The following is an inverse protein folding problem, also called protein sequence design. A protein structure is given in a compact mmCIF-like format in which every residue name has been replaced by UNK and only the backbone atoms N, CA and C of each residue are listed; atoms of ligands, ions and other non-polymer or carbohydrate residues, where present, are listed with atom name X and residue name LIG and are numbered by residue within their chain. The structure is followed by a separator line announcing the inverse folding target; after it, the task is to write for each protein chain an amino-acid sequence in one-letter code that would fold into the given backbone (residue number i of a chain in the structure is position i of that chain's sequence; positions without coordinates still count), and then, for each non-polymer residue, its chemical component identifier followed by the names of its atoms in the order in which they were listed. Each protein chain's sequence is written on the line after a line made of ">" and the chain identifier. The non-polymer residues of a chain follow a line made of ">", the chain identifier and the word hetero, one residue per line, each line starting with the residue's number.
data_IF_243278588912
#
_entry.id   IF_243278588912
#
_cell.length_a   1.000
_cell.length_b   1.000
_cell.length_c   1.000
_cell.angle_alpha   90.00
_cell.angle_beta   90.00
_cell.angle_gamma   90.00
#
_symmetry.space_group_name_H-M   'P 1'
#
loop_
_entity.id
_entity.type
_entity.pdbx_description
1 polymer ?
#
# COMPACT_ATOMS: atom_id res chain seq x y z
N UNK A 1 6.64 -28.18 28.10
CA UNK A 1 6.50 -26.84 28.61
C UNK A 1 5.54 -25.90 28.04
N UNK A 2 4.58 -26.07 28.83
CA UNK A 2 3.12 -25.06 28.86
C UNK A 2 3.50 -23.66 28.58
N UNK A 3 4.13 -22.65 27.85
CA UNK A 3 3.83 -21.18 27.49
C UNK A 3 2.49 -21.19 28.15
N UNK A 4 2.09 -20.49 29.46
CA UNK A 4 1.01 -19.51 30.08
C UNK A 4 1.49 -18.26 29.74
N UNK A 5 0.57 -17.83 28.51
CA UNK A 5 0.33 -16.26 28.21
C UNK A 5 -0.48 -15.99 29.42
N UNK A 6 -0.25 -15.26 30.76
CA UNK A 6 -1.38 -14.44 31.41
C UNK A 6 -0.88 -13.36 31.42
N UNK A 7 -1.60 -12.73 30.85
CA UNK A 7 -2.04 -11.07 30.83
C UNK A 7 -3.08 -10.91 29.95
N UNK A 8 -3.86 -10.73 30.43
CA UNK A 8 -4.88 -9.94 29.06
C UNK A 8 -4.54 -8.58 28.25
N UNK A 9 -4.54 -8.85 26.78
CA UNK A 9 -4.17 -7.70 26.71
C UNK A 9 -4.91 -6.37 26.98
N UNK A 10 -4.14 -5.33 27.06
CA UNK A 10 -4.62 -4.14 27.02
C UNK A 10 -5.85 -3.75 25.77
N UNK A 11 -7.21 -3.30 26.19
CA UNK A 11 -8.00 -2.92 25.20
C UNK A 11 -7.04 -2.68 24.19
N UNK A 12 -7.01 -2.71 23.01
CA UNK A 12 -6.49 -1.65 21.85
C UNK A 12 -7.40 -0.02 21.91
N UNK A 13 -6.50 0.71 22.39
CA UNK A 13 -6.78 1.79 21.16
C UNK A 13 -7.95 1.94 20.70
N UNK A 14 -9.35 1.92 21.06
CA UNK A 14 -10.26 1.70 20.34
C UNK A 14 -10.12 3.19 18.88
N UNK A 15 -9.50 2.00 17.70
CA UNK A 15 -9.58 2.69 16.50
C UNK A 15 -11.06 3.15 16.35
N UNK A 16 -11.81 4.62 16.74
CA UNK A 16 -13.01 4.66 16.71
C UNK A 16 -14.08 3.58 15.95
N UNK A 17 -14.50 2.28 15.65
CA UNK A 17 -15.47 1.82 14.67
C UNK A 17 -15.88 3.31 14.61
N UNK A 18 -16.31 3.53 13.04
CA UNK A 18 -17.26 4.82 12.94
C UNK A 18 -18.56 3.90 12.67
N UNK A 19 -19.36 4.07 13.71
CA UNK A 19 -20.58 3.67 14.32
C UNK A 19 -21.36 4.96 14.74
N UNK A 20 -22.54 4.78 13.97
CA UNK A 20 -23.33 5.52 13.72
C UNK A 20 -23.00 6.51 12.68
N UNK A 21 -23.66 7.80 12.63
CA UNK A 21 -23.37 8.77 12.32
C UNK A 21 -21.98 9.54 11.60
N UNK A 22 -21.08 9.48 12.36
CA UNK A 22 -19.93 9.74 12.55
C UNK A 22 -18.71 9.59 11.02
N UNK A 23 -19.14 8.49 10.71
CA UNK A 23 -18.53 7.86 9.29
C UNK A 23 -18.46 9.79 8.43
N UNK A 24 -20.02 10.20 8.34
CA UNK A 24 -19.92 11.46 7.52
C UNK A 24 -18.89 12.48 7.39
N UNK A 25 -18.54 12.72 9.33
CA UNK A 25 -18.18 13.84 9.30
C UNK A 25 -16.40 13.10 8.76
N UNK A 26 -16.03 11.98 9.08
CA UNK A 26 -14.49 11.55 8.13
C UNK A 26 -14.61 11.55 6.73
N UNK A 27 -15.90 12.09 6.08
CA UNK A 27 -15.78 12.34 4.85
C UNK A 27 -15.70 14.10 4.13
N UNK A 28 -14.33 14.54 3.91
CA UNK A 28 -14.31 15.28 3.41
C UNK A 28 -14.55 15.87 1.72
N UNK A 29 -15.96 16.56 2.25
CA UNK A 29 -16.60 17.38 0.86
C UNK A 29 -16.95 19.13 1.40
N UNK A 30 -16.43 19.25 2.18
CA UNK A 30 -16.56 20.67 2.45
C UNK A 30 -16.15 21.73 1.71
N UNK A 31 -15.48 21.27 0.26
CA UNK A 31 -15.52 21.94 -0.89
C UNK A 31 -16.31 21.72 -2.29
N UNK A 32 -17.84 21.42 -1.86
CA UNK A 32 -19.03 20.58 -2.37
C UNK A 32 -19.92 21.22 -2.10
N UNK A 33 -20.47 22.24 -3.09
CA UNK A 33 -22.11 22.29 -2.95
C UNK A 33 -22.74 21.45 -2.03
N UNK A 34 -23.87 21.62 -1.04
CA UNK A 34 -24.59 21.23 -0.44
C UNK A 34 -25.64 20.25 -0.88
N UNK A 35 -25.94 20.54 -1.73
CA UNK A 35 -27.02 19.37 -3.24
C UNK A 35 -25.84 18.27 -3.89
N UNK A 36 -24.62 18.65 -3.87
CA UNK A 36 -23.62 17.67 -4.09
C UNK A 36 -23.44 16.75 -2.87
N UNK A 37 -23.09 17.47 -1.51
CA UNK A 37 -22.71 16.50 -1.04
C UNK A 37 -23.70 15.35 -0.37
N UNK A 38 -25.18 16.16 -0.64
CA UNK A 38 -26.57 14.77 -0.16
C UNK A 38 -26.58 13.82 -0.74
N UNK A 39 -25.77 14.37 -2.26
CA UNK A 39 -26.26 12.76 -3.39
C UNK A 39 -24.90 12.05 -2.86
N UNK A 40 -23.94 12.43 -2.49
CA UNK A 40 -22.22 11.93 -2.55
C UNK A 40 -22.38 11.27 -1.28
N UNK A 41 -22.97 11.49 -0.29
CA UNK A 41 -23.20 11.03 0.94
C UNK A 41 -24.52 9.72 1.09
N UNK A 42 -25.70 9.80 0.61
CA UNK A 42 -26.36 8.80 0.09
C UNK A 42 -26.14 7.81 -0.61
N UNK A 43 -25.39 7.94 -1.81
CA UNK A 43 -24.25 6.62 -2.55
C UNK A 43 -23.25 6.25 -1.44
N UNK A 44 -22.40 6.86 -0.62
CA UNK A 44 -21.85 6.38 0.22
C UNK A 44 -22.18 5.49 1.67
N UNK A 45 -23.54 5.73 1.75
CA UNK A 45 -24.79 5.27 2.88
C UNK A 45 -24.65 3.64 2.48
N UNK A 46 -25.22 3.43 0.98
CA UNK A 46 -25.12 1.95 0.38
C UNK A 46 -23.98 1.12 0.42
N UNK A 47 -22.93 1.71 0.67
CA UNK A 47 -21.18 1.25 0.89
C UNK A 47 -21.23 1.30 2.24
N UNK A 48 -22.07 1.46 3.28
CA UNK A 48 -21.37 1.75 4.39
C UNK A 48 -20.95 0.73 5.11
N UNK A 49 -21.10 -0.47 5.48
CA UNK A 49 -20.43 -1.82 5.54
C UNK A 49 -18.10 -2.05 4.66
N UNK A 50 -18.15 -0.89 4.08
CA UNK A 50 -16.85 -0.95 3.50
C UNK A 50 -15.89 -0.48 4.58
N UNK A 51 -16.67 0.63 5.40
CA UNK A 51 -15.44 1.36 6.38
C UNK A 51 -15.88 1.44 7.92
N UNK A 52 -16.52 0.08 8.10
CA UNK A 52 -16.83 0.37 9.44
C UNK A 52 -15.50 -0.08 10.62
N UNK A 53 -14.77 -0.26 10.02
CA UNK A 53 -13.22 -0.08 10.88
C UNK A 53 -12.32 -1.46 10.85
N UNK A 54 -12.97 -2.57 10.40
CA UNK A 54 -12.45 -3.75 10.58
C UNK A 54 -11.97 -4.09 9.33
N UNK A 55 -11.06 -5.07 8.97
CA UNK A 55 -10.56 -6.00 7.97
C UNK A 55 -11.35 -7.05 7.06
N UNK A 56 -11.33 -6.08 5.76
CA UNK A 56 -12.23 -7.04 4.97
C UNK A 56 -11.69 -8.36 4.72
N UNK A 57 -12.61 -9.26 4.26
CA UNK A 57 -11.62 -11.01 4.27
C UNK A 57 -12.39 -11.18 2.65
N UNK A 58 -10.99 -11.10 1.70
CA UNK A 58 -11.20 -11.61 0.21
C UNK A 58 -11.39 -13.00 0.44
N UNK A 59 -12.30 -13.90 -0.09
CA UNK A 59 -12.27 -14.70 -0.14
C UNK A 59 -12.14 -15.59 -1.66
N UNK A 60 -12.17 -14.85 -2.84
CA UNK A 60 -11.64 -15.59 -3.95
C UNK A 60 -10.41 -15.81 -4.37
N UNK A 61 -9.40 -15.34 -3.89
CA UNK A 61 -8.19 -15.68 -3.62
C UNK A 61 -7.36 -15.83 -2.32
N UNK A 62 -5.80 -16.71 -2.24
CA UNK A 62 -5.31 -16.64 -1.01
C UNK A 62 -3.84 -16.30 -1.59
N UNK A 63 -3.50 -15.89 -0.78
CA UNK A 63 -1.55 -15.69 -0.98
C UNK A 63 -0.67 -17.62 -1.33
N UNK A 64 0.13 -17.71 -1.90
CA UNK A 64 1.09 -18.23 -2.00
C UNK A 64 2.39 -18.23 -2.38
N UNK A 65 2.89 -19.05 -1.84
CA UNK A 65 4.88 -19.52 -1.42
C UNK A 65 5.07 -19.93 -2.02
N UNK A 66 5.41 -20.29 -3.35
CA UNK A 66 6.60 -21.34 -3.58
C UNK A 66 7.48 -20.88 -3.77
N UNK A 67 8.20 -22.21 -3.67
CA UNK A 67 10.09 -22.08 -3.43
C UNK A 67 10.35 -22.90 -4.33
N UNK A 68 11.71 -22.47 -4.71
CA UNK A 68 12.56 -23.01 -5.27
C UNK A 68 12.42 -24.57 -4.92
N UNK A 69 12.67 -25.82 -5.61
CA UNK A 69 13.11 -27.04 -5.35
C UNK A 69 13.95 -27.72 -4.55
N UNK A 70 13.54 -28.53 -3.78
CA UNK A 70 15.10 -28.38 -2.85
C UNK A 70 15.45 -27.70 -1.86
N UNK A 71 14.64 -26.56 -1.41
CA UNK A 71 14.94 -25.26 -0.39
C UNK A 71 14.61 -25.95 0.83
N UNK A 72 15.88 -26.07 2.21
CA UNK A 72 14.80 -26.14 3.14
C UNK A 72 14.64 -24.91 4.28
N UNK A 73 13.56 -24.83 5.04
CA UNK A 73 13.34 -23.59 5.75
C UNK A 73 14.47 -22.56 6.37
N UNK A 74 14.01 -21.63 6.13
CA UNK A 74 14.94 -20.70 6.42
C UNK A 74 14.91 -19.79 8.05
N UNK A 75 15.80 -20.21 8.74
CA UNK A 75 15.87 -19.60 10.42
C UNK A 75 16.40 -18.33 10.50
N UNK A 76 16.17 -17.32 11.24
CA UNK A 76 17.04 -16.37 11.45
C UNK A 76 16.90 -16.11 12.91
N UNK A 77 18.02 -15.63 13.90
CA UNK A 77 17.82 -14.90 15.27
C UNK A 77 17.31 -13.60 15.08
N UNK A 78 16.22 -13.20 16.26
CA UNK A 78 15.50 -11.88 16.15
C UNK A 78 17.03 -10.97 16.29
N UNK A 79 17.05 -9.80 15.92
CA UNK A 79 18.01 -8.73 16.02
C UNK A 79 17.53 -8.09 17.48
N UNK A 80 18.57 -7.46 17.98
CA UNK A 80 18.75 -7.39 19.15
C UNK A 80 17.66 -5.45 19.28
N UNK A 81 16.74 -6.15 20.90
CA UNK A 81 15.99 -4.54 20.38
C UNK A 81 16.15 -4.02 22.11
N UNK A 82 16.19 -2.70 22.03
CA UNK A 82 16.37 -2.43 23.72
C UNK A 82 14.81 -2.34 23.97
N UNK A 83 14.44 -1.95 25.56
CA UNK A 83 13.47 -2.00 26.17
C UNK A 83 11.74 -1.49 25.39
N UNK A 84 12.31 -0.11 24.81
CA UNK A 84 11.25 0.70 23.84
C UNK A 84 10.67 -0.41 22.72
N UNK A 85 11.56 -1.10 21.97
CA UNK A 85 11.69 -1.78 20.69
C UNK A 85 10.91 -2.58 21.22
N UNK A 86 10.77 -3.45 22.03
CA UNK A 86 10.42 -4.45 22.78
C UNK A 86 8.68 -4.04 23.36
N UNK A 87 8.66 -3.01 24.06
CA UNK A 87 7.35 -2.73 24.35
C UNK A 87 6.53 -2.31 22.97
N UNK A 88 7.07 -1.50 22.14
CA UNK A 88 6.29 -1.61 20.61
C UNK A 88 6.21 -2.80 19.80
N UNK A 89 6.82 -3.79 19.57
CA UNK A 89 6.99 -4.63 19.13
C UNK A 89 5.62 -5.84 19.97
N UNK A 90 5.70 -5.71 21.17
CA UNK A 90 4.54 -6.28 21.68
C UNK A 90 3.00 -5.92 21.37
N UNK A 91 2.92 -4.08 21.45
CA UNK A 91 1.82 -4.00 21.07
C UNK A 91 1.51 -4.28 19.81
N UNK A 92 2.42 -4.44 19.04
CA UNK A 92 2.13 -4.63 17.21
C UNK A 92 1.62 -5.81 17.51
N UNK A 93 2.13 -7.12 17.90
CA UNK A 93 1.86 -8.47 18.53
C UNK A 93 0.30 -8.31 18.33
N UNK A 94 0.14 -7.85 19.89
CA UNK A 94 -1.02 -8.11 20.54
C UNK A 94 -2.20 -7.72 19.20
N UNK A 95 -1.59 -6.14 18.51
CA UNK A 95 -2.71 -5.72 17.97
C UNK A 95 -3.32 -6.80 16.46
N UNK A 96 -2.30 -7.34 15.65
CA UNK A 96 -2.06 -8.38 14.84
C UNK A 96 -2.70 -9.74 15.33
N UNK A 97 -2.57 -10.02 17.02
CA UNK A 97 -3.23 -11.26 17.22
C UNK A 97 -4.93 -10.99 17.52
N UNK A 98 -5.55 -9.80 17.85
CA UNK A 98 -6.81 -9.54 17.97
C UNK A 98 -7.59 -9.03 16.69
N UNK A 99 -6.45 -8.50 15.77
CA UNK A 99 -7.20 -8.71 14.50
C UNK A 99 -7.33 -9.72 13.64
N UNK A 100 -6.90 -11.35 14.33
CA UNK A 100 -6.69 -11.95 13.46
C UNK A 100 -6.19 -12.66 12.54
N UNK A 101 -4.81 -11.31 12.27
CA UNK A 101 -3.76 -11.60 11.10
C UNK A 101 -2.59 -12.28 11.72
N UNK A 102 -2.29 -12.81 12.61
CA UNK A 102 -1.65 -13.69 13.26
C UNK A 102 -1.85 -14.69 14.23
N UNK A 103 -1.31 -15.65 14.40
CA UNK A 103 -1.50 -16.51 15.47
C UNK A 103 -0.25 -17.10 16.11
N UNK A 104 -0.16 -17.77 16.82
CA UNK A 104 1.18 -18.65 17.47
C UNK A 104 1.48 -19.47 16.81
N UNK A 105 2.58 -20.16 16.83
CA UNK A 105 3.14 -21.31 15.81
C UNK A 105 4.31 -21.53 16.77
N UNK A 106 4.34 -23.20 16.32
CA UNK A 106 5.88 -24.03 16.34
C UNK A 106 6.39 -24.13 14.80
N UNK A 107 7.33 -24.06 14.33
CA UNK A 107 7.71 -23.91 13.15
C UNK A 107 9.54 -24.01 12.93
N UNK A 108 9.65 -24.72 12.50
CA UNK A 108 11.37 -24.35 11.21
C UNK A 108 11.74 -22.79 10.68
N UNK A 109 10.41 -22.56 10.40
CA UNK A 109 10.80 -21.31 9.49
C UNK A 109 10.79 -20.08 10.92
N UNK A 110 12.13 -18.88 10.37
CA UNK A 110 12.02 -17.17 11.22
C UNK A 110 12.21 -16.75 10.68
N UNK A 111 11.44 -15.47 10.42
CA UNK A 111 12.36 -14.47 9.97
C UNK A 111 12.08 -13.42 11.31
N UNK A 112 13.58 -12.78 11.10
CA UNK A 112 13.31 -11.12 12.35
C UNK A 112 11.96 -10.06 11.81
N UNK A 113 11.96 -9.18 12.86
CA UNK A 113 11.26 -7.80 13.09
C UNK A 113 12.80 -7.06 12.99
N UNK A 114 11.75 -6.40 12.19
CA UNK A 114 12.36 -4.86 11.69
C UNK A 114 11.60 -3.45 12.01
N UNK A 115 11.81 -2.74 13.24
CA UNK A 115 11.30 -1.70 13.36
C UNK A 115 11.50 0.06 12.74
N UNK A 116 10.93 0.21 11.57
CA UNK A 116 11.22 1.38 10.91
C UNK A 116 10.42 2.55 11.46
N UNK A 117 11.37 3.77 11.79
CA UNK A 117 10.75 4.98 11.85
C UNK A 117 10.15 5.92 10.36
N UNK A 118 8.82 5.97 10.85
CA UNK A 118 8.44 7.20 9.76
C UNK A 118 8.60 8.13 10.15
N UNK A 119 8.37 9.22 8.93
CA UNK A 119 8.60 10.35 9.33
C UNK A 119 7.90 11.34 10.26
N UNK A 120 6.78 10.49 10.89
CA UNK A 120 5.43 11.29 11.62
C UNK A 120 6.17 11.10 12.95
N UNK A 121 6.96 9.94 13.10
CA UNK A 121 7.52 9.54 14.63
C UNK A 121 6.69 8.51 14.85
N UNK A 122 5.85 7.66 14.26
CA UNK A 122 5.20 6.54 13.88
C UNK A 122 6.11 5.44 14.13
N UNK A 123 6.16 4.18 14.42
CA UNK A 123 7.02 2.77 13.94
C UNK A 123 6.19 1.99 13.18
N UNK A 124 6.57 1.06 11.86
CA UNK A 124 6.42 0.50 10.86
C UNK A 124 6.99 -0.46 11.88
N UNK A 125 5.76 -1.86 12.16
CA UNK A 125 6.37 -3.41 12.18
C UNK A 125 6.38 -3.81 10.78
N UNK A 126 7.85 -4.49 10.71
CA UNK A 126 7.72 -4.97 9.24
C UNK A 126 9.04 -6.31 9.38
N UNK A 127 8.66 -7.38 9.13
CA UNK A 127 9.34 -8.70 9.11
C UNK A 127 10.63 -9.31 8.15
N UNK A 128 11.42 -8.59 7.88
CA UNK A 128 12.59 -9.75 7.01
C UNK A 128 12.53 -10.32 6.37
N UNK A 129 11.68 -10.70 5.51
CA UNK A 129 11.67 -11.66 4.77
C UNK A 129 12.53 -11.81 3.58
N UNK A 130 13.42 -11.10 3.34
CA UNK A 130 14.85 -10.91 2.15
C UNK A 130 15.32 -12.75 2.14
N UNK A 131 15.21 -13.73 3.39
CA UNK A 131 16.12 -14.96 2.94
C UNK A 131 14.75 -15.70 2.40
N UNK A 132 13.69 -15.76 3.09
CA UNK A 132 12.61 -16.33 2.51
C UNK A 132 12.33 -15.54 1.11
N UNK A 133 12.31 -14.76 0.78
CA UNK A 133 12.45 -13.93 -0.88
C UNK A 133 13.74 -14.56 -1.03
N UNK A 134 14.39 -14.95 -1.19
CA UNK A 134 15.81 -15.34 -1.64
C UNK A 134 15.17 -16.38 -2.62
N UNK A 135 14.64 -17.77 -2.04
CA UNK A 135 14.34 -18.76 -2.16
C UNK A 135 12.85 -18.92 -3.06
N UNK A 136 11.78 -17.78 -2.80
CA UNK A 136 10.63 -17.85 -3.28
C UNK A 136 10.84 -17.82 -4.37
N UNK A 137 9.80 -18.68 -5.40
CA UNK A 137 9.51 -18.88 -7.23
C UNK A 137 8.96 -17.25 -7.59
N UNK A 138 9.52 -16.35 -8.56
CA UNK A 138 8.78 -15.27 -9.21
C UNK A 138 8.02 -15.27 -9.80
N UNK A 139 6.74 -14.51 -9.40
CA UNK A 139 5.48 -14.37 -9.90
C UNK A 139 5.78 -13.17 -10.73
N UNK A 140 5.77 -13.52 -12.13
CA UNK A 140 5.65 -12.63 -13.24
C UNK A 140 4.73 -11.41 -13.54
N UNK A 141 3.47 -11.76 -12.85
CA UNK A 141 2.38 -11.14 -12.92
C UNK A 141 3.06 -9.53 -13.38
N UNK A 142 2.09 -8.69 -14.43
CA UNK A 142 2.79 -7.78 -14.81
C UNK A 142 2.19 -6.74 -14.15
N UNK A 143 3.32 -5.50 -13.57
CA UNK A 143 2.33 -4.47 -13.24
C UNK A 143 2.56 -3.31 -14.07
N UNK A 144 1.19 -2.24 -14.08
CA UNK A 144 0.66 -0.95 -14.90
C UNK A 144 1.99 -0.30 -14.59
N UNK A 145 2.57 0.20 -15.83
CA UNK A 145 3.54 1.12 -15.68
C UNK A 145 3.43 2.36 -15.12
N UNK A 146 4.40 3.29 -14.32
CA UNK A 146 3.42 4.15 -13.68
C UNK A 146 3.13 5.63 -14.64
N UNK A 147 4.18 5.58 -15.65
CA UNK A 147 3.69 6.59 -16.91
C UNK A 147 2.91 6.44 -17.68
N UNK A 148 2.12 4.93 -17.84
CA UNK A 148 0.86 4.93 -18.59
C UNK A 148 0.00 5.04 -17.83
N UNK A 149 -0.16 5.26 -16.88
CA UNK A 149 -1.22 5.26 -15.49
C UNK A 149 -1.43 6.60 -15.31
N UNK A 150 -0.44 7.47 -15.50
CA UNK A 150 -1.05 8.82 -15.23
C UNK A 150 -1.25 9.59 -16.62
N UNK A 151 -1.05 8.93 -17.79
CA UNK A 151 -1.47 9.44 -19.06
C UNK A 151 -2.47 9.41 -19.62
N UNK A 152 -3.23 8.08 -18.95
CA UNK A 152 -4.59 7.96 -19.13
C UNK A 152 -5.56 8.82 -18.23
N UNK A 153 -5.17 9.35 -17.14
CA UNK A 153 -5.93 10.53 -16.55
C UNK A 153 -5.98 12.20 -17.08
N UNK A 154 -5.08 11.95 -18.15
CA UNK A 154 -4.81 13.18 -18.86
C UNK A 154 -6.56 14.40 -19.30
N UNK A 155 -7.20 13.41 -19.89
CA UNK A 155 -8.24 13.89 -20.18
C UNK A 155 -9.93 13.98 -19.11
N UNK A 156 -9.77 13.28 -17.64
CA UNK A 156 -10.32 13.91 -16.51
C UNK A 156 -10.29 15.06 -15.58
N UNK A 157 -11.55 15.46 -15.51
CA UNK A 157 -11.69 16.50 -14.61
C UNK A 157 -11.76 16.57 -12.77
N UNK A 158 -12.28 15.34 -12.53
CA UNK A 158 -12.54 14.43 -11.87
C UNK A 158 -12.27 13.61 -11.14
N UNK A 159 -11.28 13.08 -10.22
CA UNK A 159 -10.73 12.30 -9.32
C UNK A 159 -11.18 11.67 -8.09
N UNK A 160 -10.91 10.51 -7.22
CA UNK A 160 -10.81 10.17 -6.30
C UNK A 160 -10.15 9.14 -6.03
N UNK A 161 -9.16 9.28 -5.02
CA UNK A 161 -8.43 7.79 -3.96
C UNK A 161 -9.15 7.12 -3.53
N UNK A 162 -8.65 5.64 -3.51
CA UNK A 162 -9.38 4.69 -2.52
C UNK A 162 -7.79 4.66 -1.74
N UNK A 163 -7.78 4.50 -0.74
CA UNK A 163 -6.85 3.52 0.18
C UNK A 163 -7.68 2.59 0.98
N UNK A 164 -7.04 1.35 0.32
CA UNK A 164 -7.42 -0.20 1.42
C UNK A 164 -7.34 -0.43 2.54
N UNK A 165 -8.07 -0.58 3.44
CA UNK A 165 -7.81 -0.77 4.81
C UNK A 165 -6.68 -1.77 5.03
N UNK A 166 -5.30 -1.12 5.20
CA UNK A 166 -4.86 -2.52 5.43
C UNK A 166 -4.24 -3.88 4.43
N UNK A 167 -4.47 -3.09 2.91
CA UNK A 167 -4.89 -3.92 1.65
C UNK A 167 -4.79 -5.67 1.67
N UNK A 168 -3.08 -5.78 1.65
CA UNK A 168 -2.37 -6.89 1.94
C UNK A 168 -2.91 -7.53 2.93
N UNK A 169 -3.55 -7.58 4.49
CA UNK A 169 -3.84 -8.10 5.04
C UNK A 169 -5.68 -9.07 4.98
N UNK A 170 -5.93 -8.09 4.24
CA UNK A 170 -7.63 -8.39 3.32
C UNK A 170 -7.60 -9.68 2.85
N UNK A 171 -6.29 -10.43 2.23
CA UNK A 171 -6.33 -11.72 1.13
C UNK A 171 -5.12 -12.47 2.46
N UNK A 172 -6.22 -13.85 2.32
CA UNK A 172 -5.48 -15.07 3.29
C UNK A 172 -4.18 -15.44 2.68
N UNK A 173 -3.56 -16.31 3.73
CA UNK A 173 -2.36 -16.74 3.36
C UNK A 173 -2.75 -18.32 3.13
N UNK A 174 -2.66 -18.89 1.93
CA UNK A 174 -3.10 -20.64 2.30
C UNK A 174 -2.52 -21.41 3.21
N UNK A 175 -2.80 -22.39 4.06
CA UNK A 175 -2.69 -23.12 4.83
C UNK A 175 -1.51 -23.56 5.21
N UNK A 176 -1.23 -24.36 3.66
CA UNK A 176 0.18 -24.95 3.53
C UNK A 176 1.60 -24.00 3.89
N UNK A 177 1.00 -22.78 3.04
CA UNK A 177 1.94 -21.81 3.47
C UNK A 177 2.40 -20.86 4.83
N UNK A 178 1.57 -20.76 5.50
CA UNK A 178 1.97 -20.18 6.76
C UNK A 178 3.16 -19.97 6.93
N UNK A 179 3.55 -21.15 7.63
CA UNK A 179 4.64 -21.88 8.36
C UNK A 179 5.67 -20.72 7.78
N UNK A 180 5.44 -21.00 6.37
CA UNK A 180 6.92 -19.43 5.53
C UNK A 180 6.68 -18.63 5.84
N UNK A 181 5.95 -18.01 6.32
CA UNK A 181 5.47 -16.15 7.21
C UNK A 181 5.85 -16.57 8.59
N UNK A 182 6.39 -17.13 9.11
CA UNK A 182 6.56 -17.30 10.64
C UNK A 182 7.79 -16.40 10.92
N UNK A 183 7.09 -15.33 12.08
CA UNK A 183 8.78 -14.74 12.38
C UNK A 183 8.29 -14.89 13.84
N UNK A 184 10.28 -14.45 14.16
CA UNK A 184 10.30 -14.30 15.59
C UNK A 184 10.63 -13.42 16.23
N UNK A 185 10.14 -12.92 17.80
CA UNK A 185 10.08 -11.89 18.58
C UNK A 185 10.80 -12.53 20.25
N UNK A 186 10.39 -11.57 20.85
CA UNK A 186 10.92 -11.78 22.23
C UNK A 186 10.12 -12.48 23.05
N UNK A 187 8.69 -12.56 22.21
CA UNK A 187 7.65 -13.32 22.88
C UNK A 187 7.40 -14.86 22.92
N UNK A 188 7.95 -14.87 21.22
CA UNK A 188 7.68 -16.49 20.44
C UNK A 188 7.55 -15.96 19.09
N UNK A 189 7.11 -17.42 18.54
CA UNK A 189 6.97 -17.69 17.18
C UNK A 189 5.46 -17.47 16.80
N UNK A 190 5.16 -16.30 15.89
CA UNK A 190 4.02 -16.05 15.60
C UNK A 190 3.64 -16.30 13.91
N UNK A 191 2.98 -16.42 13.22
CA UNK A 191 3.03 -17.35 11.92
C UNK A 191 1.83 -16.49 11.15
N UNK A 192 1.22 -15.98 10.31
CA UNK A 192 0.51 -15.27 9.44
C UNK A 192 -0.28 -16.01 8.78
N UNK A 193 -2.05 -15.55 8.99
CA UNK A 193 -2.99 -15.77 8.55
C UNK A 193 -3.43 -15.27 7.16
N UNK A 194 -3.07 -13.95 7.60
CA UNK A 194 -3.17 -12.94 6.46
C UNK A 194 -1.74 -12.20 5.76
N UNK A 195 -1.98 -12.06 3.75
CA UNK A 195 -0.44 -11.83 3.55
C UNK A 195 0.02 -10.71 4.14
N UNK A 196 1.11 -10.54 5.02
CA UNK A 196 1.90 -9.66 5.44
C UNK A 196 2.89 -8.76 4.37
N UNK A 197 3.21 -7.86 4.62
CA UNK A 197 4.16 -6.50 3.92
C UNK A 197 5.24 -7.53 3.82
N UNK A 198 6.00 -7.28 2.65
CA UNK A 198 7.32 -7.61 2.38
C UNK A 198 7.60 -8.97 1.82
N UNK A 199 6.37 -9.95 1.09
CA UNK A 199 6.64 -11.15 0.95
C UNK A 199 7.11 -10.28 -0.87
N UNK A 200 7.86 -11.53 -1.30
CA UNK A 200 8.27 -10.76 -2.76
C UNK A 200 7.31 -10.82 -3.90
N UNK A 201 6.16 -12.03 -3.89
CA UNK A 201 5.07 -11.63 -4.48
C UNK A 201 3.84 -10.95 -4.04
N UNK A 202 3.41 -10.72 -3.04
CA UNK A 202 2.43 -9.68 -2.32
C UNK A 202 1.69 -8.94 -2.95
N UNK A 203 2.83 -8.22 -4.04
CA UNK A 203 2.28 -7.23 -4.80
C UNK A 203 1.56 -7.43 -6.10
N UNK A 204 2.20 -9.01 -6.60
CA UNK A 204 1.94 -9.34 -7.76
C UNK A 204 0.58 -9.81 -7.34
N UNK A 205 0.05 -10.29 -6.04
CA UNK A 205 -1.04 -11.40 -5.76
C UNK A 205 -2.25 -10.31 -5.73
N UNK A 206 -1.66 -8.94 -5.17
CA UNK A 206 -2.83 -7.97 -4.98
C UNK A 206 -3.52 -7.28 -6.10
N UNK A 207 -2.76 -6.78 -7.11
CA UNK A 207 -2.64 -6.59 -8.18
C UNK A 207 -3.72 -7.31 -9.86
N UNK A 208 -3.36 -8.53 -9.43
CA UNK A 208 -4.03 -9.84 -10.26
C UNK A 208 -5.22 -9.92 -9.33
N UNK A 209 -5.61 -9.90 -8.30
CA UNK A 209 -6.70 -9.65 -7.24
C UNK A 209 -7.70 -8.61 -7.60
N UNK A 210 -7.19 -7.79 -8.03
CA UNK A 210 -8.08 -6.22 -8.24
C UNK A 210 -7.92 -5.82 -9.21
N UNK A 211 -7.11 -6.53 -10.27
CA UNK A 211 -7.82 -6.88 -11.77
C UNK A 211 -8.81 -7.20 -11.94
N UNK A 212 -8.62 -8.20 -11.54
CA UNK A 212 -10.11 -8.99 -11.78
C UNK A 212 -11.23 -8.74 -11.23
N UNK A 213 -11.03 -8.34 -9.96
CA UNK A 213 -12.50 -7.59 -9.44
C UNK A 213 -12.75 -6.27 -10.33
N UNK A 214 -11.84 -5.79 -10.56
CA UNK A 214 -12.04 -4.16 -11.38
C UNK A 214 -12.41 -4.72 -13.00
N UNK A 215 -12.29 -5.87 -13.29
CA UNK A 215 -12.29 -6.23 -15.16
C UNK A 215 -13.16 -5.42 -15.69
N UNK A 216 -12.78 -5.16 -16.56
CA UNK A 216 -14.34 -4.13 -18.01
C UNK A 216 -14.04 -2.28 -16.93
N UNK A 217 -13.69 -2.27 -16.22
CA UNK A 217 -13.76 -1.36 -15.47
C UNK A 217 -12.23 -0.35 -15.48
N UNK A 218 -10.90 -1.28 -15.60
CA UNK A 218 -9.75 -0.66 -15.64
C UNK A 218 -9.22 -0.06 -16.87
N UNK A 219 -8.72 1.12 -17.19
CA UNK A 219 -8.56 2.16 -17.90
C UNK A 219 -9.52 3.04 -18.63
N UNK A 220 -10.86 2.92 -17.90
CA UNK A 220 -12.05 3.16 -18.70
C UNK A 220 -12.37 4.26 -17.54
N UNK A 221 -12.45 3.70 -16.30
CA UNK A 221 -13.08 4.27 -15.13
C UNK A 221 -12.63 4.70 -14.25
N UNK A 222 -11.41 3.82 -13.82
CA UNK A 222 -10.27 3.50 -12.76
C UNK A 222 -8.75 2.95 -13.02
N UNK A 223 -8.35 3.45 -12.61
CA UNK A 223 -6.77 2.90 -12.50
C UNK A 223 -6.47 2.16 -11.41
N UNK A 224 -5.62 0.93 -11.47
CA UNK A 224 -5.20 0.25 -9.99
C UNK A 224 -3.81 0.39 -9.58
N UNK A 225 -2.77 0.46 -8.84
CA UNK A 225 -1.37 0.42 -9.01
C UNK A 225 -1.25 -0.14 -7.83
N UNK A 226 -0.96 -1.31 -7.67
CA UNK A 226 -0.85 -2.19 -6.85
C UNK A 226 -1.82 -1.48 -4.92
N UNK A 227 -1.41 -0.74 -4.05
CA UNK A 227 -2.32 -0.49 -3.29
C UNK A 227 -3.52 0.82 -3.57
N UNK A 228 -3.14 1.69 -4.41
CA UNK A 228 -3.24 2.81 -4.85
C UNK A 228 -4.86 2.71 -5.84
N UNK A 229 -5.90 2.55 -5.16
CA UNK A 229 -6.49 2.95 -6.27
C UNK A 229 -7.07 4.30 -6.43
N UNK A 230 -7.41 4.67 -7.72
CA UNK A 230 -7.91 6.06 -8.32
C UNK A 230 -9.32 5.70 -9.44
N UNK A 231 -10.55 6.36 -9.03
CA UNK A 231 -11.45 6.91 -10.26
C UNK A 231 -11.63 7.77 -10.84
N UNK A 232 -11.78 8.04 -11.85
CA UNK A 232 -11.50 9.31 -12.93
C UNK A 232 -13.11 9.62 -13.63
N UNK A 233 -12.79 10.55 -14.15
CA UNK A 233 -14.21 10.76 -15.11
C UNK A 233 -14.06 11.96 -15.27
N UNK A 234 -14.89 12.48 -16.66
CA UNK A 234 -15.11 13.84 -17.15
C UNK A 234 -16.33 14.72 -16.44
N UNK A 235 -17.40 14.21 -16.11
CA UNK A 235 -18.33 15.06 -15.72
C UNK A 235 -18.72 14.53 -14.27
N UNK A 236 -19.23 15.12 -13.31
CA UNK A 236 -19.70 14.52 -12.00
C UNK A 236 -20.79 13.39 -12.18
N UNK A 237 -21.71 13.92 -13.05
CA UNK A 237 -22.76 12.24 -13.10
C UNK A 237 -21.90 11.56 -13.30
N UNK A 238 -21.06 11.21 -14.16
CA UNK A 238 -20.17 10.47 -14.86
C UNK A 238 -19.65 9.45 -13.47
N UNK A 239 -19.10 10.64 -12.64
CA UNK A 239 -18.28 10.09 -11.26
C UNK A 239 -18.91 9.35 -10.36
N UNK A 240 -20.22 10.37 -10.29
CA UNK A 240 -21.12 9.10 -8.99
C UNK A 240 -20.96 7.65 -9.70
N UNK A 241 -21.62 7.57 -11.20
CA UNK A 241 -21.59 5.78 -11.61
C UNK A 241 -20.68 5.15 -11.30
N UNK A 242 -19.22 5.84 -12.00
CA UNK A 242 -18.19 5.12 -12.22
C UNK A 242 -17.79 4.81 -10.60
N UNK A 243 -17.93 5.75 -9.29
CA UNK A 243 -17.34 5.13 -7.99
C UNK A 243 -18.36 4.34 -7.86
N UNK A 244 -19.66 4.54 -7.48
CA UNK A 244 -20.68 3.78 -6.74
C UNK A 244 -20.75 2.17 -7.86
N UNK A 245 -20.18 2.01 -9.14
CA UNK A 245 -19.55 0.69 -9.62
C UNK A 245 -18.62 0.29 -9.12
N UNK A 246 -17.40 1.11 -8.98
CA UNK A 246 -16.49 0.54 -8.46
C UNK A 246 -16.23 0.26 -7.16
N UNK A 247 -16.91 0.74 -6.11
CA UNK A 247 -17.27 0.26 -4.98
C UNK A 247 -18.08 -0.93 -4.54
N UNK A 248 -19.42 -1.08 -5.55
CA UNK A 248 -20.02 -2.35 -5.24
C UNK A 248 -18.74 -3.62 -5.74
N UNK A 249 -17.93 -3.38 -6.86
CA UNK A 249 -17.30 -4.49 -7.09
C UNK A 249 -15.91 -4.48 -5.93
N UNK A 250 -15.68 -3.96 -5.61
CA UNK A 250 -15.05 -4.15 -4.02
C UNK A 250 -15.40 -4.45 -3.38
N UNK A 251 -16.85 -4.23 -2.92
CA UNK A 251 -17.38 -4.18 -1.93
C UNK A 251 -17.44 -5.94 -1.79
N UNK A 252 -18.56 -6.08 -3.10
CA UNK A 252 -18.55 -7.90 -3.61
C UNK A 252 -17.48 -8.36 -3.67
N UNK A 253 -16.34 -7.92 -3.76
CA UNK A 253 -15.09 -8.94 -3.04
C UNK A 253 -14.22 -8.63 -2.15
N UNK A 254 -14.97 -8.63 -0.89
CA UNK A 254 -14.76 -8.79 0.66
C UNK A 254 -13.57 -7.23 0.89
N UNK A 255 -13.99 -6.40 0.17
CA UNK A 255 -12.30 -5.80 0.63
C UNK A 255 -13.42 -4.57 1.27
N UNK A 256 -12.51 -4.02 2.22
CA UNK A 256 -12.88 -2.44 3.29
C UNK A 256 -12.03 -1.37 2.92
N UNK A 257 -12.24 -0.39 2.86
CA UNK A 257 -11.24 0.94 2.87
C UNK A 257 -11.28 1.83 4.07
N UNK A 258 -10.32 2.86 3.78
CA UNK A 258 -10.02 3.66 4.90
C UNK A 258 -10.59 5.11 4.69
N UNK A 259 -12.02 5.27 5.27
CA UNK A 259 -12.58 6.56 4.65
C UNK A 259 -11.63 7.24 5.20
N UNK A 260 -10.92 7.95 6.33
CA UNK A 260 -10.29 9.15 6.59
C UNK A 260 -9.33 9.32 5.27
N UNK A 261 -8.93 8.10 4.58
CA UNK A 261 -7.16 8.00 3.77
C UNK A 261 -8.02 8.73 1.98
N UNK A 262 -9.49 8.31 1.99
CA UNK A 262 -10.27 8.62 0.65
C UNK A 262 -10.29 10.12 0.28
N UNK A 263 -10.24 10.33 -0.60
CA UNK A 263 -10.31 11.92 -1.28
C UNK A 263 -11.50 11.86 -2.07
N UNK A 264 -12.57 12.49 -1.93
CA UNK A 264 -13.78 12.48 -3.08
C UNK A 264 -13.68 13.57 -3.45
N UNK A 265 -14.04 13.02 -4.90
CA UNK A 265 -14.61 14.41 -5.72
C UNK A 265 -13.53 15.50 -6.24
N UNK A 266 -12.32 15.61 -5.82
CA UNK A 266 -11.57 16.18 -6.23
C UNK A 266 -10.94 16.57 -7.58
N UNK A 267 -10.67 18.24 -8.12
CA UNK A 267 -10.14 18.38 -9.16
C UNK A 267 -8.42 18.14 -9.09
N UNK A 268 -7.81 18.30 -7.62
CA UNK A 268 -6.53 17.92 -7.79
C UNK A 268 -6.07 16.74 -6.87
N UNK A 269 -5.45 15.83 -7.44
CA UNK A 269 -4.69 14.30 -6.66
C UNK A 269 -3.76 14.26 -6.58
N UNK A 270 -3.15 13.91 -5.86
CA UNK A 270 -1.71 13.25 -5.20
C UNK A 270 -1.88 11.79 -6.02
N UNK A 271 -1.16 11.24 -7.15
CA UNK A 271 -1.43 9.89 -7.56
C UNK A 271 0.43 9.12 -7.81
N UNK A 272 0.69 8.24 -7.45
CA UNK A 272 1.86 7.92 -7.79
C UNK A 272 3.25 8.82 -8.11
N UNK A 273 2.93 9.92 -6.88
CA UNK A 273 4.02 11.01 -6.96
C UNK A 273 3.82 12.06 -7.94
N UNK A 274 3.06 12.54 -8.03
CA UNK A 274 2.68 13.26 -9.17
C UNK A 274 1.02 13.99 -8.56
N UNK A 275 1.39 15.42 -9.24
CA UNK A 275 -0.02 16.15 -8.93
C UNK A 275 -0.82 16.19 -9.81
N UNK A 276 -2.22 16.01 -10.53
CA UNK A 276 -2.84 15.44 -11.25
C UNK A 276 -4.06 16.64 -11.00
N UNK A 277 -4.28 17.87 -12.43
CA UNK A 277 -5.53 18.46 -12.57
C UNK A 277 -5.86 18.60 -13.79
N UNK A 278 -7.06 18.96 -14.49
CA UNK A 278 -7.45 19.24 -15.53
C UNK A 278 -6.20 19.54 -16.67
N UNK A 279 -5.96 18.54 -17.18
CA UNK A 279 -5.20 19.40 -18.52
C UNK A 279 -3.60 19.29 -18.12
N UNK A 280 -3.36 19.54 -16.48
CA UNK A 280 -1.87 19.81 -15.89
C UNK A 280 -1.48 18.52 -14.81
N UNK A 281 -0.12 18.15 -15.19
CA UNK A 281 0.56 17.23 -14.59
C UNK A 281 2.00 17.76 -14.33
N UNK A 282 1.90 17.57 -12.73
CA UNK A 282 2.89 18.17 -12.17
C UNK A 282 3.75 17.16 -10.92
N UNK A 283 4.75 17.17 -10.90
CA UNK A 283 5.48 16.05 -9.56
C UNK A 283 5.05 16.66 -8.08
N UNK A 284 4.89 16.04 -7.36
CA UNK A 284 4.66 16.42 -6.20
C UNK A 284 5.87 17.03 -5.73
N UNK A 285 5.59 18.14 -4.63
CA UNK A 285 6.84 19.16 -4.08
C UNK A 285 7.39 17.91 -3.04
N UNK A 286 7.19 16.79 -2.62
CA UNK A 286 7.69 16.33 -1.64
C UNK A 286 8.86 15.55 -2.29
N UNK A 287 8.74 15.20 -3.48
CA UNK A 287 9.24 14.19 -4.45
C UNK A 287 10.67 15.19 -5.45
N UNK A 288 10.55 16.45 -5.29
CA UNK A 288 11.52 17.36 -5.60
C UNK A 288 12.22 17.84 -4.62
N UNK A 289 12.04 17.87 -3.29
CA UNK A 289 12.50 18.40 -2.53
C UNK A 289 14.11 17.25 -2.29
N UNK A 290 13.86 16.59 -2.31
CA UNK A 290 15.40 15.91 -2.04
C UNK A 290 16.19 16.48 -3.14
N UNK A 291 16.09 16.63 -4.33
CA UNK A 291 17.01 17.07 -5.89
C UNK A 291 16.80 18.70 -4.97
N UNK A 292 16.16 19.37 -4.62
CA UNK A 292 16.47 21.08 -3.46
C UNK A 292 17.56 20.82 -2.78
N UNK A 293 17.85 19.50 -2.11
CA UNK A 293 19.01 19.68 -0.90
C UNK A 293 19.76 18.67 -1.62
N UNK A 294 19.88 18.49 -2.92
CA UNK A 294 21.24 17.20 -3.41
C UNK A 294 22.31 17.80 -3.10
N UNK A 295 23.59 17.39 -2.71
CA UNK A 295 24.61 17.98 -2.58
C UNK A 295 25.62 17.98 -4.29
N UNK A 296 25.98 18.54 -4.52
CA UNK A 296 27.12 18.46 -5.77
C UNK A 296 27.95 17.27 -5.66
N UNK A 297 27.49 16.34 -7.03
CA UNK A 297 28.51 15.09 -6.74
C UNK A 297 29.57 15.28 -7.21
N UNK A 298 30.84 14.74 -6.70
CA UNK A 298 32.37 15.30 -6.55
C UNK A 298 33.07 13.78 -7.32
N UNK A 299 32.06 12.69 -7.34
CA UNK A 299 32.55 11.54 -8.13
C UNK A 299 31.56 11.15 -8.79
N UNK A 300 31.97 10.12 -10.06
CA UNK A 300 31.48 10.05 -11.21
C UNK A 300 30.26 8.82 -10.70
N UNK A 301 30.14 8.02 -9.61
CA UNK A 301 29.02 7.27 -8.47
C UNK A 301 28.20 7.82 -8.30
N UNK A 302 28.49 9.12 -7.23
CA UNK A 302 27.57 10.13 -7.43
C UNK A 302 26.63 11.15 -8.44
N UNK A 303 27.47 11.31 -9.12
CA UNK A 303 26.80 11.56 -10.53
C UNK A 303 26.27 10.69 -11.32
N UNK A 304 26.20 9.74 -11.39
CA UNK A 304 25.23 8.79 -12.13
C UNK A 304 23.96 8.69 -10.96
N UNK A 305 24.15 8.35 -9.88
CA UNK A 305 23.12 8.61 -9.07
C UNK A 305 22.16 9.86 -9.19
N UNK A 306 22.93 11.31 -9.25
CA UNK A 306 22.23 12.07 -9.37
C UNK A 306 21.34 12.35 -10.93
N UNK A 307 22.14 12.26 -11.33
CA UNK A 307 21.24 11.93 -12.98
C UNK A 307 20.17 10.82 -12.95
N UNK A 308 20.43 9.81 -12.48
CA UNK A 308 19.76 8.65 -12.58
C UNK A 308 18.40 9.15 -11.86
N UNK A 309 18.42 9.80 -10.53
CA UNK A 309 17.77 10.59 -9.75
C UNK A 309 16.77 11.69 -10.17
N UNK A 310 17.37 12.84 -11.05
CA UNK A 310 16.94 13.60 -12.18
C UNK A 310 16.59 13.00 -13.87
N UNK A 311 16.56 12.02 -13.74
CA UNK A 311 15.92 11.36 -15.25
C UNK A 311 14.55 10.71 -14.70
N UNK A 312 14.27 10.10 -14.10
CA UNK A 312 12.93 10.52 -13.31
C UNK A 312 11.77 11.21 -13.86
N UNK A 313 12.68 12.53 -13.83
CA UNK A 313 11.45 13.65 -14.13
C UNK A 313 11.83 14.30 -14.86
N UNK A 314 12.66 13.70 -15.91
CA UNK A 314 13.01 14.28 -17.41
C UNK A 314 11.76 15.09 -18.25
N UNK A 315 10.63 13.86 -18.00
CA UNK A 315 9.13 14.56 -18.72
C UNK A 315 8.63 16.26 -18.12
N UNK A 316 9.02 16.85 -17.06
CA UNK A 316 8.97 17.87 -16.46
C UNK A 316 10.22 18.64 -17.01
N UNK A 317 10.90 18.50 -17.08
CA UNK A 317 12.02 19.53 -17.78
C UNK A 317 11.95 19.76 -19.46
N UNK A 318 12.26 21.22 -19.74
CA UNK A 318 12.02 21.57 -21.18
C UNK A 318 13.51 21.22 -21.54
N UNK A 319 13.49 20.28 -22.48
CA UNK A 319 15.25 20.22 -23.01
C UNK A 319 16.11 19.41 -22.35
N UNK A 320 15.25 18.88 -21.57
CA UNK A 320 16.31 17.97 -20.52
C UNK A 320 17.68 17.48 -20.98
N UNK A 321 17.31 16.90 -22.25
CA UNK A 321 18.81 15.97 -22.83
C UNK A 321 20.34 16.78 -22.92
N UNK A 322 19.91 18.29 -23.22
CA UNK A 322 20.37 19.18 -24.12
C UNK A 322 21.35 19.76 -22.34
N UNK A 323 20.34 19.84 -21.02
CA UNK A 323 20.78 20.05 -19.83
C UNK A 323 21.97 19.07 -19.56
N UNK A 324 21.48 18.34 -19.50
CA UNK A 324 22.34 17.21 -19.03
C UNK A 324 23.55 16.27 -19.66
N UNK A 325 23.43 17.26 -21.22
CA UNK A 325 24.51 16.34 -22.03
C UNK A 325 25.94 16.95 -21.65
N UNK A 326 26.12 17.66 -20.83
CA UNK A 326 27.77 18.50 -20.14
C UNK A 326 28.00 17.59 -19.13
N UNK A 327 26.94 17.01 -18.13
CA UNK A 327 27.16 15.78 -17.40
C UNK A 327 27.62 14.83 -17.30
N UNK A 328 26.87 13.84 -18.49
CA UNK A 328 27.03 12.79 -19.77
C UNK A 328 27.88 12.59 -19.90
N UNK A 329 28.64 13.47 -20.47
CA UNK A 329 30.11 13.55 -21.10
C UNK A 329 31.31 13.37 -19.71
N UNK A 330 31.24 13.95 -18.23
CA UNK A 330 32.15 13.40 -17.83
C UNK A 330 31.70 12.05 -17.05
N UNK A 331 30.68 11.14 -17.30
CA UNK A 331 30.43 9.61 -17.39
C UNK A 331 31.46 8.73 -18.50
N UNK A 332 31.71 9.29 -19.38
CA UNK A 332 32.29 8.61 -20.49
C UNK A 332 33.46 8.42 -19.64
N UNK A 333 33.83 6.67 -19.98
CA UNK A 333 35.33 6.35 -20.14
C UNK A 333 36.14 7.36 -20.88
N UNK A 334 37.51 7.75 -20.52
CA UNK A 334 38.35 8.25 -21.30
C UNK A 334 39.23 7.11 -22.31
#
# INVERSE_FOLDING_TARGET
>A
MEYRIHRDPPPLPDRPDVDGDTWKEAVQLSHLPEADRAEILGMLEKHRSMWNGRLGQVHSTAHRIDLIPGQTPVHCQPYRAGPNARALESTEIQRMLQAKVIEPTTSEWASPIVLVAKPDGSTRFCVDYRRLNAITVRDSYPLPRMDECIDSLGDANIFKTLDCNSGYWQIPVRPEDREKTTFTSHEGLYRFLRMPFGLRNAPATFQRFVDITLSGLTWKTCLVYLDDIIVFSKTPSEHMTHLDTVLHRLYRAGLTLNLKKCHFFKETVDYLGHVIRPGHLSVAEKNTAALKVAKHPTTQTELRSFLGLCNVYRRFVKGFSKIAAPLNLLLRKG
#
